data_IF_118357141256
#
_entry.id   IF_118357141256
#
_cell.length_a   1.000
_cell.length_b   1.000
_cell.length_c   1.000
_cell.angle_alpha   90.00
_cell.angle_beta   90.00
_cell.angle_gamma   90.00
#
_symmetry.space_group_name_H-M   'P 1'
#
loop_
_entity.id
_entity.type
_entity.pdbx_description
1 polymer ?
#
# COMPACT_ATOMS: atom_id res chain seq x y z
N UNK A 1 -12.42 -40.74 -0.05
CA UNK A 1 -12.71 -42.42 0.05
C UNK A 1 -12.45 -43.32 -0.77
N UNK A 2 -11.25 -43.65 -0.65
CA UNK A 2 -10.83 -45.10 -1.58
C UNK A 2 -11.11 -46.23 -0.50
N UNK A 3 -11.35 -47.42 -1.40
CA UNK A 3 -11.50 -48.80 -0.44
C UNK A 3 -10.23 -49.06 -0.32
N UNK A 4 -10.16 -49.56 1.50
CA UNK A 4 -9.42 -50.21 1.76
C UNK A 4 -8.96 -51.47 1.17
N UNK A 5 -7.81 -51.60 0.67
CA UNK A 5 -7.38 -52.80 0.25
C UNK A 5 -7.76 -54.35 1.02
N UNK A 6 -8.62 -54.94 0.47
CA UNK A 6 -9.10 -56.35 1.51
C UNK A 6 -7.83 -57.17 2.48
N UNK A 7 -7.81 -57.05 3.77
CA UNK A 7 -6.84 -57.89 4.17
C UNK A 7 -7.28 -59.42 3.54
N UNK A 8 -6.51 -59.51 2.87
CA UNK A 8 -6.52 -61.17 2.24
C UNK A 8 -6.65 -61.95 3.66
N UNK A 9 -7.09 -62.55 3.59
CA UNK A 9 -6.91 -63.78 5.24
C UNK A 9 -6.15 -64.85 3.50
N UNK A 10 -5.03 -64.50 4.05
CA UNK A 10 -4.04 -65.89 4.03
C UNK A 10 -4.46 -67.00 5.39
N UNK A 11 -5.21 -68.09 4.62
CA UNK A 11 -5.96 -69.25 5.29
C UNK A 11 -4.66 -69.89 5.66
N UNK A 12 -4.12 -69.91 6.95
CA UNK A 12 -3.22 -70.92 7.70
C UNK A 12 -3.01 -72.03 6.91
N UNK A 13 -2.49 -72.27 5.97
CA UNK A 13 -1.92 -73.81 5.28
C UNK A 13 -0.69 -73.60 6.03
N UNK A 14 -0.50 -74.67 6.69
CA UNK A 14 1.04 -74.57 7.47
C UNK A 14 2.06 -75.94 6.67
N UNK A 15 2.13 -75.52 5.37
CA UNK A 15 3.42 -75.85 4.56
C UNK A 15 4.76 -75.21 5.47
N UNK A 16 5.27 -76.38 5.68
CA UNK A 16 6.66 -76.14 6.04
C UNK A 16 7.27 -75.76 4.94
N UNK A 17 8.68 -74.53 5.33
CA UNK A 17 9.30 -74.10 4.33
C UNK A 17 10.34 -74.90 3.95
N UNK A 18 10.21 -75.32 2.45
CA UNK A 18 10.96 -76.59 2.66
C UNK A 18 12.40 -76.34 2.09
N UNK A 19 13.25 -75.29 1.53
CA UNK A 19 14.30 -74.61 2.04
C UNK A 19 14.59 -73.17 2.61
N UNK A 20 15.89 -72.44 2.89
CA UNK A 20 15.95 -71.26 3.32
C UNK A 20 15.89 -70.38 2.02
N UNK A 21 15.79 -71.04 0.57
CA UNK A 21 16.13 -70.62 -0.51
C UNK A 21 14.79 -69.99 -1.16
N UNK A 22 13.59 -70.44 -0.52
CA UNK A 22 12.29 -70.31 -0.87
C UNK A 22 11.91 -69.24 -0.24
N UNK A 23 12.22 -68.96 1.17
CA UNK A 23 12.12 -68.20 2.19
C UNK A 23 12.73 -66.45 1.71
N UNK A 24 14.13 -66.95 0.58
CA UNK A 24 14.82 -65.49 0.58
C UNK A 24 13.86 -65.35 -0.80
N UNK A 25 13.70 -66.16 -1.81
CA UNK A 25 13.32 -65.34 -2.58
C UNK A 25 11.47 -64.57 -2.43
N UNK A 26 10.87 -64.89 -0.95
CA UNK A 26 9.62 -64.62 -1.08
C UNK A 26 9.88 -63.21 -0.36
N UNK A 27 10.74 -63.16 0.36
CA UNK A 27 11.93 -61.73 0.85
C UNK A 27 11.92 -60.84 0.24
N UNK A 28 12.38 -61.30 -1.23
CA UNK A 28 13.51 -60.51 -2.14
C UNK A 28 11.71 -59.79 -2.64
N UNK A 29 10.97 -60.77 -3.36
CA UNK A 29 9.69 -60.07 -3.87
C UNK A 29 9.09 -58.93 -3.15
N UNK A 30 8.58 -59.33 -1.54
CA UNK A 30 8.37 -58.38 -0.84
C UNK A 30 9.21 -56.86 -0.93
N UNK A 31 10.10 -56.92 -0.33
CA UNK A 31 11.03 -55.51 -0.64
C UNK A 31 10.88 -54.98 -2.42
N UNK A 32 10.95 -55.70 -3.58
CA UNK A 32 10.73 -55.01 -4.52
C UNK A 32 9.54 -54.78 -4.74
N UNK A 33 7.95 -54.95 -4.54
CA UNK A 33 6.79 -54.60 -4.04
C UNK A 33 6.36 -53.47 -3.93
N UNK A 34 7.16 -53.50 -2.21
CA UNK A 34 7.17 -52.23 -1.94
C UNK A 34 7.82 -51.24 -2.23
N UNK A 35 9.24 -51.09 -2.92
CA UNK A 35 10.20 -50.62 -3.36
C UNK A 35 9.28 -49.65 -4.11
N UNK A 36 8.49 -50.23 -5.49
CA UNK A 36 7.71 -49.88 -6.33
C UNK A 36 6.48 -49.54 -6.42
N UNK A 37 5.70 -49.71 -4.81
CA UNK A 37 4.54 -48.67 -4.43
C UNK A 37 5.04 -47.29 -4.06
N UNK A 38 6.50 -46.99 -3.03
CA UNK A 38 7.16 -46.42 -2.07
C UNK A 38 7.56 -44.96 -3.77
N UNK A 39 8.12 -45.86 -4.88
CA UNK A 39 8.19 -45.04 -6.27
C UNK A 39 7.10 -44.47 -6.67
N UNK A 40 5.91 -45.06 -6.68
CA UNK A 40 5.07 -44.55 -7.27
C UNK A 40 4.22 -43.59 -6.13
N UNK A 41 4.20 -43.57 -4.89
CA UNK A 41 4.12 -42.23 -4.06
C UNK A 41 4.86 -40.98 -4.46
N UNK A 42 6.05 -41.39 -3.81
CA UNK A 42 7.20 -40.51 -4.23
C UNK A 42 6.78 -40.00 -5.73
N UNK A 43 6.69 -40.01 -6.68
CA UNK A 43 6.00 -39.86 -8.30
C UNK A 43 4.62 -38.62 -7.90
N UNK A 44 4.71 -39.74 -7.19
CA UNK A 44 2.64 -38.01 -7.27
C UNK A 44 3.16 -37.56 -5.84
N UNK A 45 3.81 -37.55 -5.28
CA UNK A 45 4.47 -36.31 -4.36
C UNK A 45 5.22 -35.28 -5.41
N UNK A 46 6.11 -36.11 -6.13
CA UNK A 46 6.72 -34.98 -6.92
C UNK A 46 5.90 -33.85 -7.69
N UNK A 47 4.81 -34.77 -8.28
CA UNK A 47 3.95 -34.13 -8.99
C UNK A 47 3.05 -32.77 -8.05
N UNK A 48 3.02 -33.12 -7.18
CA UNK A 48 1.73 -32.35 -6.40
C UNK A 48 2.96 -31.43 -5.83
N UNK A 49 3.89 -31.54 -5.70
CA UNK A 49 5.02 -30.63 -5.10
C UNK A 49 5.17 -29.48 -6.49
N UNK A 50 5.15 -30.02 -7.72
CA UNK A 50 5.59 -29.02 -8.96
C UNK A 50 4.37 -28.19 -9.17
N UNK A 51 3.15 -28.85 -8.95
CA UNK A 51 2.11 -28.22 -9.06
C UNK A 51 1.54 -27.07 -7.87
N UNK A 52 2.20 -27.55 -6.90
CA UNK A 52 2.51 -26.37 -5.68
C UNK A 52 3.60 -25.14 -6.13
N UNK A 53 4.57 -25.77 -6.93
CA UNK A 53 5.81 -24.43 -7.18
C UNK A 53 4.87 -23.41 -7.84
N UNK A 54 4.54 -24.45 -9.08
CA UNK A 54 4.00 -23.46 -10.26
C UNK A 54 2.80 -22.21 -9.61
N UNK A 55 2.03 -22.47 -8.42
CA UNK A 55 0.99 -22.18 -7.90
C UNK A 55 1.92 -20.93 -7.05
N UNK A 56 2.56 -21.04 -6.55
CA UNK A 56 3.77 -20.32 -5.70
C UNK A 56 4.20 -19.31 -6.66
N UNK A 57 4.57 -19.60 -8.07
CA UNK A 57 5.17 -18.74 -9.60
C UNK A 57 4.08 -17.72 -9.22
N UNK A 58 3.28 -17.85 -9.33
CA UNK A 58 1.62 -17.05 -10.14
C UNK A 58 2.11 -16.40 -9.31
N UNK A 59 1.32 -16.38 -7.85
CA UNK A 59 1.28 -15.62 -6.52
C UNK A 59 2.16 -14.27 -6.63
N UNK A 60 3.44 -15.36 -7.00
CA UNK A 60 4.61 -14.33 -6.86
C UNK A 60 4.99 -13.16 -7.57
N UNK A 61 4.59 -13.42 -8.88
CA UNK A 61 4.19 -12.64 -10.02
C UNK A 61 3.38 -12.50 -9.96
N UNK A 62 1.93 -12.29 -9.60
CA UNK A 62 0.67 -11.41 -8.95
C UNK A 62 1.05 -10.10 -7.74
N UNK A 63 1.71 -10.63 -7.13
CA UNK A 63 2.31 -9.99 -5.72
C UNK A 63 3.44 -8.88 -6.47
N UNK A 64 3.94 -9.22 -7.07
CA UNK A 64 5.11 -8.43 -8.04
C UNK A 64 4.46 -7.06 -9.07
N UNK A 65 3.51 -7.35 -9.75
CA UNK A 65 2.66 -6.64 -10.51
C UNK A 65 1.84 -5.76 -9.34
N UNK A 66 1.09 -6.09 -8.26
CA UNK A 66 0.48 -5.03 -7.30
C UNK A 66 1.60 -4.03 -6.58
N UNK A 67 2.79 -4.89 -6.45
CA UNK A 67 3.89 -3.99 -6.17
C UNK A 67 4.42 -2.51 -7.11
N UNK A 68 4.31 -3.00 -8.07
CA UNK A 68 4.50 -1.49 -8.89
C UNK A 68 3.35 -0.92 -9.53
N UNK A 69 1.85 -1.62 -9.31
CA UNK A 69 0.52 -0.44 -9.17
C UNK A 69 0.55 0.50 -8.12
N UNK A 70 0.88 -0.16 -6.92
CA UNK A 70 0.82 0.84 -5.22
C UNK A 70 2.17 1.67 -5.64
N UNK A 71 3.21 1.54 -6.18
CA UNK A 71 4.13 2.32 -6.29
C UNK A 71 3.43 3.24 -7.97
N UNK A 72 3.20 2.73 -8.56
CA UNK A 72 2.40 4.07 -9.66
C UNK A 72 1.24 4.98 -8.64
N UNK A 73 0.39 4.59 -8.02
CA UNK A 73 -0.46 5.25 -7.03
C UNK A 73 -0.13 6.05 -6.67
N UNK A 74 1.06 5.72 -5.68
CA UNK A 74 1.78 6.75 -4.68
C UNK A 74 2.21 7.39 -5.42
N UNK A 75 3.03 7.83 -6.68
CA UNK A 75 3.81 8.57 -7.01
C UNK A 75 2.56 9.66 -7.62
N UNK A 76 1.22 9.13 -8.12
CA UNK A 76 0.19 10.11 -8.19
C UNK A 76 -0.56 10.92 -6.99
N UNK A 77 -0.33 10.20 -5.60
CA UNK A 77 -1.14 11.17 -5.01
C UNK A 77 0.47 11.93 -4.18
N UNK A 78 1.23 11.78 -4.55
CA UNK A 78 2.58 12.48 -4.52
C UNK A 78 2.70 13.83 -5.30
N UNK A 79 2.37 13.65 -6.46
CA UNK A 79 2.08 14.95 -7.38
C UNK A 79 0.84 15.63 -7.18
N UNK A 80 0.05 14.74 -7.03
CA UNK A 80 -1.41 15.38 -6.83
C UNK A 80 -0.96 16.46 -5.46
N UNK A 81 -0.39 15.95 -4.35
CA UNK A 81 -0.22 16.63 -2.87
C UNK A 81 0.58 18.17 -3.63
N UNK A 82 1.25 17.52 -4.15
CA UNK A 82 2.58 18.96 -4.76
C UNK A 82 2.02 19.95 -5.87
N UNK A 83 0.76 19.62 -6.20
CA UNK A 83 -0.08 20.16 -7.24
C UNK A 83 -1.26 21.16 -6.37
N UNK A 84 -2.02 20.07 -5.25
CA UNK A 84 -2.28 20.98 -4.66
C UNK A 84 -1.73 22.31 -3.47
N UNK A 85 -0.63 21.61 -3.40
CA UNK A 85 0.43 23.11 -2.38
C UNK A 85 0.75 24.22 -2.94
N UNK A 86 0.66 23.88 -4.68
CA UNK A 86 0.90 25.25 -5.63
C UNK A 86 -0.55 25.65 -5.81
N UNK A 87 -1.16 25.24 -6.03
CA UNK A 87 -2.77 25.79 -5.58
C UNK A 87 -2.78 26.55 -4.26
N UNK A 88 -2.59 25.90 -3.66
CA UNK A 88 -2.92 26.79 -1.93
C UNK A 88 -1.64 27.85 -2.20
N UNK A 89 -0.69 27.85 -2.22
CA UNK A 89 0.30 29.06 -2.19
C UNK A 89 -0.40 29.70 -3.21
N UNK A 90 -0.57 29.53 -4.38
CA UNK A 90 -0.98 30.97 -5.55
C UNK A 90 -3.00 31.43 -5.39
N UNK A 91 -3.35 30.47 -4.54
CA UNK A 91 -4.40 31.23 -4.10
C UNK A 91 -4.10 32.23 -2.67
N UNK A 92 -3.70 31.48 -1.58
CA UNK A 92 -2.63 32.72 -0.58
C UNK A 92 -2.30 34.26 -1.65
N UNK A 93 -1.84 33.80 -2.36
CA UNK A 93 -1.16 34.90 -3.51
C UNK A 93 -2.24 35.82 -3.82
N UNK A 94 -3.05 35.45 -4.18
CA UNK A 94 -4.19 36.43 -5.05
C UNK A 94 -4.86 36.34 -4.08
N UNK A 95 -5.13 36.08 -3.25
CA UNK A 95 -6.05 36.35 -1.87
C UNK A 95 -5.47 37.97 -1.37
N UNK A 96 -4.04 37.80 -0.81
CA UNK A 96 -3.26 38.90 -0.63
C UNK A 96 -3.09 40.13 -1.48
N UNK A 97 -3.22 39.99 -2.85
CA UNK A 97 -3.31 40.97 -3.90
C UNK A 97 -4.75 41.12 -3.82
N UNK A 98 -5.45 41.28 -3.73
CA UNK A 98 -7.38 41.14 -3.45
C UNK A 98 -7.64 42.07 -2.25
N UNK A 99 -7.26 41.70 -1.51
CA UNK A 99 -6.98 42.42 0.27
C UNK A 99 -6.19 43.63 -0.14
N UNK A 100 -4.69 43.97 -1.15
CA UNK A 100 -4.24 45.23 -0.94
C UNK A 100 -4.70 45.91 -1.85
N UNK A 101 -5.43 45.32 -3.13
CA UNK A 101 -6.25 46.02 -3.60
C UNK A 101 -7.44 46.39 -2.93
N UNK A 102 -8.52 46.32 -2.18
CA UNK A 102 -9.39 46.11 -1.38
C UNK A 102 -9.34 47.64 -0.39
N UNK A 103 -7.90 47.12 0.08
CA UNK A 103 -7.59 48.30 1.16
C UNK A 103 -7.11 49.43 0.29
N UNK A 104 -6.27 49.70 -0.52
CA UNK A 104 -6.26 50.76 -1.73
C UNK A 104 -7.47 51.21 -2.23
N UNK A 105 -8.44 50.83 -2.49
CA UNK A 105 -10.43 51.10 -2.94
C UNK A 105 -10.56 52.06 -1.51
N UNK A 106 -10.79 51.43 -0.61
CA UNK A 106 -11.01 51.70 0.50
C UNK A 106 -10.43 53.05 0.59
N UNK A 107 -9.17 53.32 0.98
CA UNK A 107 -8.31 54.27 1.25
C UNK A 107 -8.67 55.42 0.72
N UNK A 108 -8.73 54.96 -0.87
CA UNK A 108 -9.58 56.04 -2.14
C UNK A 108 -10.49 56.63 -2.18
N UNK A 109 -11.26 55.85 -1.38
CA UNK A 109 -12.88 55.92 -1.44
C UNK A 109 -13.07 56.99 0.05
N UNK A 110 -12.55 56.45 0.83
CA UNK A 110 -12.35 57.81 2.17
C UNK A 110 -11.92 58.96 2.13
N UNK A 111 -10.81 58.84 1.20
CA UNK A 111 -10.24 60.27 0.96
C UNK A 111 -10.94 61.51 -0.01
N UNK A 112 -12.09 60.71 -1.10
CA UNK A 112 -12.99 61.24 -1.62
C UNK A 112 -13.88 61.48 -1.43
N UNK A 113 -14.63 61.02 -0.01
CA UNK A 113 -15.79 61.27 0.57
C UNK A 113 -15.23 62.20 1.31
N UNK A 114 -14.20 62.60 2.06
CA UNK A 114 -13.94 63.62 3.14
C UNK A 114 -13.50 64.78 1.96
N UNK A 115 -12.92 64.85 0.72
CA UNK A 115 -12.95 65.88 0.04
C UNK A 115 -14.25 66.36 -0.61
N UNK A 116 -15.21 65.58 -0.74
CA UNK A 116 -16.64 65.81 -0.91
C UNK A 116 -17.09 66.45 0.01
N UNK A 117 -16.92 66.22 1.53
CA UNK A 117 -17.94 66.61 2.05
C UNK A 117 -17.18 68.18 2.34
N UNK A 118 -16.12 68.61 2.64
CA UNK A 118 -15.22 69.64 2.67
C UNK A 118 -15.72 70.44 1.53
N UNK A 119 -15.23 70.03 0.27
CA UNK A 119 -16.36 70.77 -0.96
C UNK A 119 -17.93 71.24 -1.15
N UNK A 120 -18.47 70.15 -0.18
CA UNK A 120 -19.85 70.31 -0.43
C UNK A 120 -20.45 71.59 0.58
N UNK A 121 -19.30 71.26 1.54
CA UNK A 121 -19.94 72.16 3.12
C UNK A 121 -19.12 73.79 2.50
N UNK A 122 -18.30 73.99 2.15
CA UNK A 122 -17.63 75.17 1.97
C UNK A 122 -18.79 75.94 0.83
N UNK A 123 -19.10 75.19 -0.03
CA UNK A 123 -20.27 75.60 -1.26
C UNK A 123 -21.62 75.76 -0.04
N UNK A 124 -22.01 75.66 0.90
CA UNK A 124 -23.01 75.90 1.34
C UNK A 124 -22.92 77.25 2.45
N UNK A 125 -22.07 77.31 3.35
CA UNK A 125 -21.19 78.57 3.77
C UNK A 125 -21.23 79.81 2.74
N UNK A 126 -20.71 79.49 1.40
CA UNK A 126 -20.74 80.95 0.36
C UNK A 126 -22.36 81.14 0.14
N UNK A 127 -23.09 80.14 -0.59
CA UNK A 127 -24.54 80.25 -0.57
C UNK A 127 -25.43 80.94 0.82
N UNK A 128 -25.61 80.30 2.08
CA UNK A 128 -25.60 81.28 3.06
C UNK A 128 -25.20 82.28 3.33
N UNK A 129 -24.08 82.93 3.03
CA UNK A 129 -23.26 84.45 2.72
C UNK A 129 -23.90 85.25 2.26
N UNK A 130 -24.36 84.80 0.29
CA UNK A 130 -24.62 85.59 -0.23
C UNK A 130 -26.42 85.75 -0.07
N UNK A 131 -27.18 84.37 0.61
CA UNK A 131 -28.39 84.80 0.96
C UNK A 131 -28.45 86.01 2.04
N UNK A 132 -27.75 86.31 2.73
CA UNK A 132 -27.73 87.15 3.81
C UNK A 132 -27.28 88.31 3.32
N UNK A 133 -26.29 88.78 2.31
CA UNK A 133 -26.22 90.02 1.53
C UNK A 133 -27.53 90.48 0.63
N UNK A 134 -28.19 89.31 0.51
CA UNK A 134 -29.19 89.69 -0.58
C UNK A 134 -30.59 90.26 0.05
N UNK A 135 -30.70 89.46 1.81
CA UNK A 135 -31.77 89.77 2.32
C UNK A 135 -31.59 91.27 3.15
N UNK A 136 -30.61 92.09 3.06
CA UNK A 136 -30.11 93.50 3.34
C UNK A 136 -30.53 94.43 2.71
N UNK A 137 -31.07 94.29 1.49
CA UNK A 137 -31.06 95.17 0.29
C UNK A 137 -32.55 95.43 -0.73
N UNK A 138 -33.40 94.69 0.06
CA UNK A 138 -34.58 95.25 -0.82
C UNK A 138 -36.48 95.72 0.10
N UNK A 139 -36.01 96.66 0.54
CA UNK A 139 -37.52 97.93 0.81
C UNK A 139 -37.92 98.81 0.65
N UNK A 140 -38.72 99.36 -0.78
CA UNK A 140 -39.66 100.53 -0.33
C UNK A 140 -40.45 101.13 -2.07
N UNK A 141 -41.28 101.26 -1.99
CA UNK A 141 -42.84 101.68 -2.71
C UNK A 141 -43.81 102.59 -2.87
N UNK A 142 -44.77 103.65 -2.75
CA UNK A 142 -44.68 102.93 -4.63
C UNK A 142 -45.78 104.94 -4.96
N UNK A 143 -46.26 104.40 -5.99
CA UNK A 143 -46.78 105.61 -6.39
C UNK A 143 -48.06 106.89 -5.93
N UNK A 144 -47.76 107.61 -6.36
CA UNK A 144 -49.79 108.75 -6.59
C UNK A 144 -49.81 109.57 -7.98
N UNK A 145 -50.51 109.18 -9.17
CA UNK A 145 -50.60 109.68 -10.28
C UNK A 145 -52.52 109.62 -10.55
N UNK A 146 -52.79 110.25 -9.41
CA UNK A 146 -54.56 110.74 -9.45
C UNK A 146 -54.97 112.20 -9.46
N UNK A 147 -54.05 113.38 -9.95
CA UNK A 147 -54.75 114.32 -10.24
C UNK A 147 -53.89 114.85 -10.98
N UNK A 148 -54.24 115.84 -12.41
CA UNK A 148 -55.71 116.32 -12.17
C UNK A 148 -56.53 116.56 -13.96
N UNK A 149 -57.21 114.91 -14.36
CA UNK A 149 -57.90 114.39 -15.40
C UNK A 149 -59.38 115.91 -14.84
N UNK A 150 -59.74 116.52 -14.57
CA UNK A 150 -60.57 117.67 -14.56
C UNK A 150 -60.37 118.86 -15.21
N UNK A 151 -59.19 119.10 -15.89
CA UNK A 151 -58.85 120.23 -16.90
C UNK A 151 -59.37 119.99 -18.37
N UNK A 152 -59.41 118.74 -18.71
CA UNK A 152 -59.64 118.32 -20.11
C UNK A 152 -60.98 118.35 -20.53
N UNK A 153 -61.68 118.72 -19.84
CA UNK A 153 -62.86 119.43 -20.11
C UNK A 153 -63.60 120.64 -20.59
N UNK A 154 -62.02 121.49 -20.30
CA UNK A 154 -62.25 122.91 -20.47
C UNK A 154 -61.59 123.70 -21.62
N UNK A 155 -61.03 122.59 -22.15
CA UNK A 155 -60.01 123.07 -23.38
C UNK A 155 -60.89 121.97 -24.72
N UNK A 156 -61.70 121.29 -24.62
CA UNK A 156 -62.70 121.14 -25.52
C UNK A 156 -63.35 121.78 -25.98
N UNK A 157 -63.61 123.24 -25.63
CA UNK A 157 -64.48 124.45 -25.86
C UNK A 157 -63.42 125.52 -26.77
N UNK A 158 -62.08 125.27 -26.44
CA UNK A 158 -61.09 125.86 -26.94
C UNK A 158 -60.69 125.45 -27.92
N UNK A 159 -61.13 124.42 -28.52
CA UNK A 159 -60.40 123.38 -29.64
C UNK A 159 -60.72 124.31 -30.95
N UNK A 160 -62.37 124.60 -31.05
CA UNK A 160 -62.99 124.95 -32.17
C UNK A 160 -62.31 125.78 -32.32
N UNK A 161 -61.88 126.71 -31.57
CA UNK A 161 -61.04 128.53 -32.17
C UNK A 161 -59.58 128.21 -32.59
N UNK A 162 -59.26 127.00 -32.01
CA UNK A 162 -57.72 126.78 -32.98
C UNK A 162 -57.87 125.60 -34.39
N UNK A 163 -59.11 125.66 -34.64
CA UNK A 163 -58.62 125.08 -36.03
C UNK A 163 -58.22 125.45 -37.30
N UNK A 164 -58.49 127.18 -37.21
CA UNK A 164 -57.95 128.18 -38.37
C UNK A 164 -56.45 128.18 -37.72
N UNK A 165 -55.66 128.02 -36.83
CA UNK A 165 -54.46 127.93 -35.92
C UNK A 165 -53.67 126.43 -36.48
N UNK A 166 -54.38 125.17 -36.63
CA UNK A 166 -54.32 123.89 -36.94
C UNK A 166 -53.54 123.61 -38.20
N UNK A 167 -53.34 124.23 -39.39
CA UNK A 167 -52.66 124.61 -40.93
C UNK A 167 -51.20 125.06 -40.46
N UNK A 168 -51.03 126.01 -39.62
CA UNK A 168 -49.86 126.67 -39.17
C UNK A 168 -49.27 126.04 -38.04
N UNK A 169 -50.25 125.02 -37.16
CA UNK A 169 -49.57 123.88 -36.32
C UNK A 169 -48.95 122.61 -36.45
N UNK A 170 -50.12 122.57 -38.16
CA UNK A 170 -49.60 120.93 -38.49
C UNK A 170 -47.98 121.26 -39.09
N UNK A 171 -47.65 122.40 -39.46
CA UNK A 171 -45.76 122.21 -39.66
C UNK A 171 -45.37 122.38 -37.99
N UNK A 172 -45.46 122.89 -37.44
CA UNK A 172 -44.70 122.97 -35.90
C UNK A 172 -45.27 121.45 -34.99
N UNK A 173 -46.58 120.66 -35.29
CA UNK A 173 -46.40 119.41 -34.91
C UNK A 173 -45.87 118.50 -35.73
N UNK A 174 -45.27 118.71 -36.88
CA UNK A 174 -44.35 117.71 -37.42
C UNK A 174 -43.39 117.84 -36.97
N UNK A 175 -42.32 118.85 -36.37
CA UNK A 175 -41.82 119.13 -35.81
C UNK A 175 -41.60 118.41 -34.39
N UNK A 176 -42.74 118.52 -33.73
CA UNK A 176 -43.15 118.28 -32.23
C UNK A 176 -43.20 116.64 -32.63
N UNK A 177 -43.78 115.84 -33.50
CA UNK A 177 -43.92 114.38 -34.18
C UNK A 177 -42.37 113.83 -33.86
N UNK A 178 -41.50 114.52 -34.86
CA UNK A 178 -40.04 114.09 -35.29
C UNK A 178 -39.61 114.10 -33.59
N UNK A 179 -39.53 114.95 -32.93
CA UNK A 179 -39.08 115.43 -31.52
C UNK A 179 -39.36 114.48 -30.20
N UNK A 180 -40.77 114.16 -30.28
CA UNK A 180 -41.92 113.11 -29.76
C UNK A 180 -41.21 111.51 -30.19
N UNK A 181 -41.23 111.56 -31.38
CA UNK A 181 -40.81 110.08 -31.74
C UNK A 181 -39.36 109.84 -31.46
N UNK A 182 -38.28 111.02 -31.41
CA UNK A 182 -37.04 110.78 -30.93
C UNK A 182 -37.13 110.74 -29.36
N UNK A 183 -38.07 111.26 -28.31
CA UNK A 183 -38.07 110.76 -27.53
C UNK A 183 -38.78 109.66 -27.09
N UNK A 184 -39.59 109.40 -27.73
CA UNK A 184 -40.06 107.82 -27.60
C UNK A 184 -38.97 106.46 -28.20
N UNK A 185 -38.60 107.15 -28.95
CA UNK A 185 -36.91 105.86 -29.78
C UNK A 185 -36.21 105.97 -28.13
N UNK A 186 -35.74 107.04 -27.62
CA UNK A 186 -35.13 107.24 -26.73
C UNK A 186 -35.21 106.26 -25.57
N UNK A 187 -36.73 106.65 -25.41
CA UNK A 187 -37.24 105.59 -23.73
C UNK A 187 -37.49 104.13 -24.79
N UNK A 188 -37.81 104.20 -25.68
CA UNK A 188 -37.52 102.38 -25.94
C UNK A 188 -36.31 101.71 -26.16
N UNK A 189 -35.32 102.29 -26.79
CA UNK A 189 -33.82 102.67 -26.21
C UNK A 189 -33.75 102.32 -24.85
N UNK A 190 -33.76 103.20 -23.97
CA UNK A 190 -33.53 102.84 -22.58
C UNK A 190 -34.41 101.98 -22.03
N UNK A 191 -35.73 102.20 -21.95
CA UNK A 191 -35.96 100.22 -21.80
C UNK A 191 -35.59 99.34 -21.98
N UNK A 192 -35.48 99.55 -23.37
CA UNK A 192 -34.89 98.16 -24.14
C UNK A 192 -33.12 97.97 -23.13
N UNK A 193 -32.93 98.61 -23.12
CA UNK A 193 -31.39 98.66 -22.67
C UNK A 193 -31.17 98.18 -21.02
N UNK A 194 -32.23 98.94 -20.26
CA UNK A 194 -32.54 98.72 -18.93
C UNK A 194 -33.26 96.83 -19.07
N UNK A 195 -34.14 96.57 -20.10
CA UNK A 195 -34.56 95.51 -19.88
C UNK A 195 -33.45 94.27 -20.45
N UNK A 196 -32.69 94.76 -21.24
CA UNK A 196 -31.33 94.00 -21.51
C UNK A 196 -30.40 93.57 -20.45
N UNK A 197 -30.68 94.74 -19.78
CA UNK A 197 -29.08 94.78 -18.48
C UNK A 197 -29.90 93.92 -17.51
N UNK A 198 -31.62 93.86 -17.27
CA UNK A 198 -31.71 93.32 -16.02
C UNK A 198 -32.21 91.78 -16.73
N UNK A 199 -31.90 90.96 -18.10
CA UNK A 199 -32.22 89.96 -18.32
C UNK A 199 -30.64 89.21 -18.46
N UNK A 200 -29.62 90.19 -18.80
CA UNK A 200 -28.56 89.87 -18.65
C UNK A 200 -27.94 88.88 -17.60
N UNK A 201 -28.36 89.38 -16.24
CA UNK A 201 -28.24 88.20 -14.89
C UNK A 201 -29.17 87.11 -15.21
N UNK A 202 -30.00 87.14 -15.38
CA UNK A 202 -31.12 85.53 -15.69
C UNK A 202 -30.41 84.83 -16.56
N UNK A 203 -30.25 85.55 -17.50
CA UNK A 203 -29.54 84.75 -18.75
C UNK A 203 -27.93 83.96 -18.33
N UNK A 204 -27.25 84.71 -17.67
CA UNK A 204 -26.12 84.10 -17.70
C UNK A 204 -26.36 83.19 -16.36
N UNK A 205 -26.87 83.19 -15.52
CA UNK A 205 -27.68 82.34 -14.26
C UNK A 205 -28.30 80.76 -15.18
N UNK A 206 -29.29 81.04 -16.04
CA UNK A 206 -29.69 80.03 -16.70
C UNK A 206 -28.46 78.79 -18.04
N UNK A 207 -27.66 79.76 -18.13
CA UNK A 207 -26.55 79.47 -18.79
C UNK A 207 -25.24 78.61 -18.09
N UNK A 208 -25.15 79.26 -16.69
CA UNK A 208 -24.46 78.65 -16.05
C UNK A 208 -25.14 77.03 -15.38
N UNK A 209 -26.52 77.19 -15.23
CA UNK A 209 -27.15 76.00 -14.73
C UNK A 209 -27.30 74.98 -15.99
N UNK A 210 -27.27 75.32 -17.27
CA UNK A 210 -27.25 74.27 -18.08
C UNK A 210 -25.84 73.85 -18.47
N UNK A 211 -24.82 74.50 -17.90
CA UNK A 211 -23.26 74.04 -17.71
C UNK A 211 -23.32 73.06 -16.71
N UNK A 212 -23.97 73.27 -15.33
CA UNK A 212 -24.58 72.83 -14.64
C UNK A 212 -25.01 71.01 -14.58
N UNK A 213 -25.85 71.19 -15.71
CA UNK A 213 -26.64 69.77 -15.51
C UNK A 213 -25.86 68.91 -16.75
N UNK A 214 -25.38 70.03 -17.67
CA UNK A 214 -24.31 68.79 -18.64
C UNK A 214 -23.46 68.20 -18.02
N UNK A 215 -23.22 69.00 -16.79
CA UNK A 215 -21.85 68.36 -16.46
C UNK A 215 -22.38 67.11 -15.31
N UNK A 216 -23.16 67.11 -14.84
CA UNK A 216 -24.06 66.23 -13.94
C UNK A 216 -24.80 64.99 -14.92
N UNK A 217 -24.89 64.63 -16.01
CA UNK A 217 -25.55 64.44 -17.27
C UNK A 217 -24.27 63.55 -17.52
N UNK A 218 -23.30 64.34 -17.81
CA UNK A 218 -22.05 63.17 -18.09
C UNK A 218 -21.34 62.33 -17.03
N UNK A 219 -21.36 62.86 -15.95
CA UNK A 219 -21.29 62.21 -14.86
C UNK A 219 -22.53 61.38 -14.32
N UNK A 220 -23.62 61.24 -14.80
CA UNK A 220 -24.78 60.05 -14.72
C UNK A 220 -24.32 59.17 -15.26
N UNK A 221 -24.26 59.36 -16.91
CA UNK A 221 -23.66 58.43 -17.73
C UNK A 221 -22.51 57.55 -17.41
N UNK A 222 -21.32 58.60 -16.96
CA UNK A 222 -20.17 57.39 -16.89
C UNK A 222 -20.36 56.32 -15.34
N UNK A 223 -21.69 57.12 -14.66
CA UNK A 223 -21.82 56.33 -13.29
C UNK A 223 -22.13 55.04 -13.74
N UNK A 224 -23.64 55.24 -14.54
CA UNK A 224 -24.48 53.94 -15.54
C UNK A 224 -23.16 53.08 -16.08
N UNK A 225 -22.51 53.58 -16.75
CA UNK A 225 -21.87 52.63 -17.44
C UNK A 225 -20.11 51.61 -16.51
N UNK A 226 -20.37 52.57 -15.69
CA UNK A 226 -19.19 51.95 -14.20
C UNK A 226 -20.02 50.64 -13.85
N UNK A 227 -21.99 50.86 -13.16
CA UNK A 227 -22.86 50.24 -12.86
C UNK A 227 -22.97 49.11 -13.81
N UNK A 228 -23.17 49.16 -15.05
CA UNK A 228 -22.73 47.82 -16.02
C UNK A 228 -22.16 47.01 -16.44
N UNK A 229 -20.71 47.35 -16.50
CA UNK A 229 -19.58 46.86 -16.29
C UNK A 229 -19.50 46.29 -14.95
N UNK A 230 -20.03 47.09 -13.75
CA UNK A 230 -20.01 46.23 -12.42
C UNK A 230 -21.06 45.32 -12.64
N UNK A 231 -21.84 44.80 -13.03
CA UNK A 231 -23.23 44.08 -13.33
C UNK A 231 -22.57 43.03 -13.99
N UNK A 232 -22.06 43.28 -15.66
CA UNK A 232 -21.19 42.30 -15.96
C UNK A 232 -20.22 41.36 -15.19
N UNK A 233 -19.60 42.08 -14.31
CA UNK A 233 -18.72 41.13 -13.64
C UNK A 233 -18.92 40.28 -12.67
N UNK A 234 -20.64 41.04 -11.84
CA UNK A 234 -21.29 39.87 -10.61
C UNK A 234 -21.64 38.91 -11.57
N UNK A 235 -22.30 38.99 -12.95
CA UNK A 235 -22.74 37.93 -13.46
C UNK A 235 -22.09 36.57 -13.78
N UNK A 236 -20.82 37.51 -14.20
CA UNK A 236 -19.57 36.61 -14.70
C UNK A 236 -18.81 35.66 -13.47
N UNK A 237 -19.14 36.27 -12.27
CA UNK A 237 -18.53 35.58 -11.35
C UNK A 237 -19.70 34.68 -10.28
N UNK A 238 -20.97 34.54 -10.73
CA UNK A 238 -21.98 33.71 -10.29
C UNK A 238 -21.54 32.91 -11.55
N UNK A 239 -21.65 33.11 -12.55
CA UNK A 239 -21.78 32.30 -13.54
C UNK A 239 -20.42 30.91 -13.24
N UNK A 240 -19.23 31.75 -13.15
CA UNK A 240 -18.16 30.97 -12.48
C UNK A 240 -18.50 30.01 -11.22
N UNK A 241 -19.11 30.16 -10.56
CA UNK A 241 -20.03 29.97 -8.52
C UNK A 241 -20.53 28.84 -9.29
N UNK A 242 -21.30 28.71 -10.11
CA UNK A 242 -22.63 27.41 -10.59
C UNK A 242 -21.64 26.62 -11.52
N UNK A 243 -20.57 27.13 -11.79
CA UNK A 243 -19.58 26.13 -12.52
C UNK A 243 -19.38 25.61 -11.52
N UNK A 244 -18.09 25.87 -10.32
CA UNK A 244 -17.95 25.57 -9.01
C UNK A 244 -18.87 24.52 -8.22
N UNK A 245 -19.73 24.46 -8.12
CA UNK A 245 -21.41 24.06 -7.33
C UNK A 245 -21.15 22.60 -8.13
N UNK A 246 -21.46 22.88 -9.75
CA UNK A 246 -21.49 21.30 -10.32
C UNK A 246 -20.35 21.03 -9.99
N UNK A 247 -18.77 21.21 -10.20
CA UNK A 247 -18.18 20.68 -10.47
C UNK A 247 -17.43 19.97 -8.96
N UNK A 248 -18.40 20.93 -7.28
CA UNK A 248 -18.43 20.22 -6.03
C UNK A 248 -19.02 19.03 -6.22
N UNK A 249 -20.74 19.35 -6.44
CA UNK A 249 -21.48 18.13 -6.72
C UNK A 249 -20.89 16.67 -7.82
N UNK A 250 -20.03 16.87 -8.42
CA UNK A 250 -19.68 15.96 -9.12
C UNK A 250 -18.43 15.09 -8.43
N UNK A 251 -17.61 15.61 -7.36
CA UNK A 251 -16.80 15.47 -6.51
C UNK A 251 -17.18 14.79 -5.23
N UNK A 252 -18.33 15.25 -5.00
CA UNK A 252 -19.41 14.50 -3.91
C UNK A 252 -19.89 13.10 -4.08
N UNK A 253 -20.45 13.19 -5.63
CA UNK A 253 -20.69 11.97 -6.22
C UNK A 253 -19.43 10.91 -6.41
N UNK A 254 -18.59 11.22 -6.85
CA UNK A 254 -17.01 10.39 -6.92
C UNK A 254 -16.77 10.27 -5.23
N UNK A 255 -16.76 10.83 -4.71
CA UNK A 255 -16.31 10.23 -2.83
C UNK A 255 -17.27 9.33 -1.96
N UNK A 256 -18.71 9.59 -2.72
CA UNK A 256 -19.93 8.61 -2.50
C UNK A 256 -19.34 7.40 -3.30
N UNK A 257 -19.33 7.25 -4.40
CA UNK A 257 -19.23 6.15 -5.16
C UNK A 257 -17.54 5.34 -4.56
N UNK A 258 -16.91 6.11 -4.30
CA UNK A 258 -15.54 5.34 -3.97
C UNK A 258 -15.37 5.00 -2.60
N UNK A 259 -16.94 5.42 -1.57
CA UNK A 259 -16.98 4.88 -0.42
C UNK A 259 -17.39 3.27 -0.42
N UNK A 260 -18.48 3.48 -1.67
CA UNK A 260 -18.98 2.29 -2.06
C UNK A 260 -18.45 1.29 -2.55
N UNK A 261 -17.26 1.29 -3.23
CA UNK A 261 -16.01 0.65 -3.45
C UNK A 261 -15.27 -0.06 -2.69
N UNK A 262 -15.04 0.49 -1.31
CA UNK A 262 -14.15 0.55 -0.21
C UNK A 262 -15.18 -0.34 0.77
N UNK A 263 -16.22 -0.25 0.64
CA UNK A 263 -17.16 -1.45 1.67
C UNK A 263 -17.26 -2.77 0.86
N UNK A 264 -17.39 -2.72 -0.47
CA UNK A 264 -17.47 -3.93 -1.39
C UNK A 264 -15.93 -4.41 -0.91
N UNK A 265 -15.03 -3.99 -1.20
CA UNK A 265 -13.75 -4.94 -1.07
C UNK A 265 -13.32 -4.97 0.33
N UNK A 266 -13.99 -4.32 1.65
CA UNK A 266 -13.76 -4.62 2.66
C UNK A 266 -14.72 -6.14 2.95
N UNK A 267 -16.21 -6.30 2.46
CA UNK A 267 -16.71 -7.57 2.72
C UNK A 267 -16.14 -8.33 1.42
N UNK A 268 -15.33 -8.41 0.44
CA UNK A 268 -14.69 -9.19 -0.22
C UNK A 268 -13.38 -9.92 0.49
N UNK A 269 -12.51 -8.65 1.51
CA UNK A 269 -11.39 -9.23 1.98
C UNK A 269 -11.82 -9.83 3.04
N UNK A 270 -12.88 -9.43 3.69
CA UNK A 270 -13.17 -10.12 5.11
C UNK A 270 -13.87 -11.86 4.49
N UNK A 271 -14.49 -12.09 3.53
CA UNK A 271 -14.45 -13.54 2.77
C UNK A 271 -13.80 -14.29 2.51
N UNK A 272 -12.82 -13.79 1.63
CA UNK A 272 -11.19 -14.22 1.20
C UNK A 272 -10.66 -14.96 2.65
N UNK A 273 -10.24 -14.03 3.78
CA UNK A 273 -9.45 -13.92 5.13
C UNK A 273 -10.27 -14.92 6.05
N UNK A 274 -12.00 -15.46 6.09
CA UNK A 274 -12.25 -16.59 6.49
C UNK A 274 -12.07 -17.67 5.96
N UNK A 275 -12.04 -17.64 4.26
CA UNK A 275 -11.57 -19.02 4.07
C UNK A 275 -10.54 -19.19 4.03
N UNK A 276 -9.24 -18.31 3.69
CA UNK A 276 -7.47 -18.74 4.04
C UNK A 276 -7.85 -19.42 5.87
N UNK A 277 -8.31 -18.60 6.58
CA UNK A 277 -8.45 -19.40 7.78
C UNK A 277 -9.16 -20.22 7.99
N UNK A 278 -10.01 -21.28 6.73
CA UNK A 278 -10.68 -22.26 7.21
C UNK A 278 -10.16 -22.90 6.77
N UNK A 279 -9.21 -23.19 5.48
CA UNK A 279 -8.13 -23.82 4.98
C UNK A 279 -6.84 -24.23 5.48
N UNK A 280 -6.19 -22.95 6.68
CA UNK A 280 -5.06 -23.48 7.29
C UNK A 280 -5.84 -24.20 8.46
N UNK A 281 -6.75 -23.90 9.24
CA UNK A 281 -7.02 -24.73 10.15
C UNK A 281 -7.50 -26.56 9.57
N UNK A 282 -8.01 -26.92 8.74
CA UNK A 282 -8.67 -28.26 8.28
C UNK A 282 -7.69 -28.86 7.24
N UNK A 283 -7.11 -28.32 6.09
CA UNK A 283 -6.41 -28.84 5.26
C UNK A 283 -4.67 -28.79 5.14
N UNK A 284 -4.36 -27.73 5.81
CA UNK A 284 -2.85 -27.21 5.72
C UNK A 284 -2.62 -28.44 7.14
N UNK A 285 -3.57 -28.20 8.53
CA UNK A 285 -3.18 -28.90 9.41
C UNK A 285 -3.52 -30.62 9.09
N UNK A 286 -4.47 -31.13 8.30
CA UNK A 286 -4.63 -32.34 8.48
C UNK A 286 -3.52 -33.28 7.21
N UNK A 287 -2.81 -31.94 6.32
CA UNK A 287 -1.88 -32.69 5.13
C UNK A 287 -0.44 -32.99 5.98
N UNK A 288 -0.32 -31.52 6.97
CA UNK A 288 1.01 -31.83 7.60
C UNK A 288 1.19 -32.88 8.73
N UNK A 289 -0.29 -33.42 9.12
CA UNK A 289 0.04 -34.61 10.16
C UNK A 289 0.11 -35.92 9.63
N UNK A 290 -0.86 -35.88 8.24
CA UNK A 290 -0.61 -37.20 7.28
C UNK A 290 1.16 -37.57 7.04
N UNK A 291 1.51 -36.23 5.98
CA UNK A 291 2.90 -36.15 6.29
C UNK A 291 3.92 -36.61 7.14
N UNK A 292 3.39 -36.22 8.78
CA UNK A 292 4.46 -37.23 9.84
C UNK A 292 4.15 -38.36 10.09
N UNK A 293 3.11 -38.69 10.00
CA UNK A 293 2.81 -40.10 10.32
C UNK A 293 3.15 -41.34 9.20
N UNK A 294 3.24 -40.56 7.83
CA UNK A 294 4.03 -41.18 6.66
C UNK A 294 5.38 -41.63 6.98
N UNK A 295 6.32 -40.33 6.89
CA UNK A 295 7.48 -39.91 7.74
C UNK A 295 7.69 -41.20 8.55
N UNK A 296 6.96 -41.08 9.64
CA UNK A 296 7.18 -42.25 10.76
C UNK A 296 7.16 -43.91 10.35
N UNK A 297 6.37 -44.14 9.66
CA UNK A 297 5.79 -45.66 8.92
C UNK A 297 7.22 -45.65 8.33
N UNK A 298 7.55 -45.34 7.25
CA UNK A 298 8.70 -45.15 6.43
C UNK A 298 9.92 -45.34 7.03
N UNK A 299 9.87 -44.84 8.12
CA UNK A 299 11.64 -44.80 9.00
C UNK A 299 11.35 -46.44 10.15
N UNK A 300 9.97 -47.03 10.27
CA UNK A 300 9.84 -48.11 10.60
C UNK A 300 9.97 -49.20 9.84
N UNK A 301 9.88 -49.01 9.07
CA UNK A 301 9.47 -49.95 7.75
C UNK A 301 11.62 -49.95 7.23
N UNK A 302 11.93 -48.95 7.10
CA UNK A 302 13.21 -48.80 6.52
C UNK A 302 13.80 -49.84 7.60
N UNK A 303 13.71 -49.06 8.82
CA UNK A 303 14.31 -50.23 10.24
C UNK A 303 13.76 -51.44 10.41
N UNK A 304 13.01 -52.32 10.01
CA UNK A 304 12.49 -53.61 9.52
C UNK A 304 13.46 -53.97 8.47
N UNK A 305 13.58 -53.74 7.51
CA UNK A 305 13.80 -54.01 6.15
C UNK A 305 15.94 -54.36 6.26
N UNK A 306 15.82 -53.45 7.14
CA UNK A 306 17.72 -53.18 7.46
C UNK A 306 17.90 -54.78 8.27
N UNK A 307 16.58 -55.04 9.22
CA UNK A 307 16.55 -56.65 10.10
C UNK A 307 16.64 -57.50 9.21
N UNK A 308 15.93 -57.73 8.38
CA UNK A 308 15.95 -58.95 7.63
C UNK A 308 17.05 -58.69 6.73
N UNK A 309 17.02 -57.85 6.07
CA UNK A 309 18.94 -58.08 5.46
C UNK A 309 19.61 -58.30 6.01
N UNK A 310 19.86 -58.18 7.33
CA UNK A 310 20.60 -58.19 8.53
C UNK A 310 20.64 -59.54 8.74
N UNK A 311 19.29 -59.90 8.41
CA UNK A 311 19.38 -61.67 9.42
C UNK A 311 19.70 -62.86 7.82
N UNK A 312 19.23 -61.67 6.54
CA UNK A 312 19.61 -62.86 5.23
C UNK A 312 21.01 -62.96 5.15
N UNK A 313 22.10 -61.70 5.56
CA UNK A 313 23.33 -61.66 5.68
C UNK A 313 23.92 -62.97 6.46
N UNK A 314 23.23 -62.90 7.66
CA UNK A 314 23.76 -64.07 8.83
C UNK A 314 23.78 -65.22 8.12
N UNK A 315 22.49 -65.68 7.41
CA UNK A 315 22.07 -66.69 6.87
C UNK A 315 23.05 -67.48 5.70
N UNK A 316 23.41 -66.36 5.19
CA UNK A 316 24.45 -66.64 3.74
C UNK A 316 25.53 -66.54 3.98
N UNK A 317 26.14 -66.37 5.84
CA UNK A 317 27.32 -65.87 6.08
C UNK A 317 28.28 -65.43 5.08
N UNK A 318 27.53 -64.10 4.62
CA UNK A 318 28.59 -63.38 4.18
C UNK A 318 28.96 -62.26 5.56
N UNK A 319 30.09 -61.60 4.53
CA UNK A 319 31.03 -59.89 5.55
C UNK A 319 30.12 -58.99 5.22
N UNK A 320 29.86 -58.63 6.33
CA UNK A 320 28.84 -57.48 6.29
C UNK A 320 29.69 -55.80 5.94
N UNK A 321 29.90 -55.11 4.85
CA UNK A 321 30.51 -54.40 4.78
C UNK A 321 29.58 -53.25 4.18
N UNK A 322 29.54 -51.96 4.80
CA UNK A 322 28.83 -50.67 4.58
C UNK A 322 29.32 -49.82 3.92
N UNK A 323 29.47 -48.63 2.53
CA UNK A 323 29.77 -47.90 1.82
C UNK A 323 29.47 -46.83 1.57
N UNK A 324 30.03 -45.89 2.28
CA UNK A 324 29.32 -44.20 2.17
C UNK A 324 28.47 -43.85 0.45
N UNK A 325 29.08 -43.92 -0.33
CA UNK A 325 28.64 -44.07 -1.79
C UNK A 325 28.22 -45.24 -2.70
N UNK A 326 27.07 -45.43 -2.84
CA UNK A 326 26.85 -46.68 -3.77
C UNK A 326 27.86 -46.24 -4.96
N UNK A 327 28.69 -46.84 -5.60
CA UNK A 327 29.26 -46.64 -6.65
C UNK A 327 30.23 -47.81 -6.99
N UNK A 328 29.63 -48.69 -8.36
CA UNK A 328 30.49 -49.46 -9.06
C UNK A 328 30.45 -51.03 -8.47
N UNK A 329 30.60 -51.19 -6.95
CA UNK A 329 30.92 -52.27 -6.46
C UNK A 329 29.48 -53.13 -6.21
N UNK A 330 29.93 -54.53 -6.97
CA UNK A 330 28.75 -55.54 -6.76
C UNK A 330 28.37 -55.97 -5.52
N UNK A 331 29.07 -56.56 -4.54
CA UNK A 331 28.94 -57.02 -3.25
C UNK A 331 28.74 -55.31 -1.99
N UNK A 332 28.84 -54.12 -2.53
CA UNK A 332 28.96 -53.30 -0.87
C UNK A 332 27.60 -52.81 -0.85
N UNK A 333 26.85 -52.62 0.00
CA UNK A 333 25.69 -51.59 0.41
C UNK A 333 25.74 -50.45 0.98
N UNK A 334 25.19 -49.54 0.29
CA UNK A 334 24.97 -47.90 1.16
C UNK A 334 25.09 -47.63 2.46
N UNK A 335 25.71 -47.25 2.83
CA UNK A 335 25.95 -46.99 3.95
C UNK A 335 24.79 -46.10 4.58
N UNK A 336 23.74 -46.13 5.91
CA UNK A 336 23.07 -45.69 6.53
C UNK A 336 23.10 -45.33 7.90
N UNK A 337 23.19 -44.74 8.81
CA UNK A 337 23.07 -44.89 10.25
C UNK A 337 22.66 -45.87 10.64
N UNK A 338 21.04 -46.23 10.06
CA UNK A 338 20.04 -47.37 10.27
C UNK A 338 20.76 -48.51 10.26
N UNK A 339 21.52 -48.89 9.37
CA UNK A 339 22.06 -50.25 9.08
C UNK A 339 22.86 -50.57 10.55
N UNK A 340 24.00 -49.37 10.65
CA UNK A 340 24.54 -49.53 11.62
C UNK A 340 24.11 -50.24 13.18
N UNK A 341 23.44 -49.28 13.49
CA UNK A 341 22.39 -49.55 14.52
C UNK A 341 21.50 -50.89 14.39
N UNK A 342 21.04 -51.05 13.40
CA UNK A 342 20.61 -52.45 13.83
C UNK A 342 21.50 -53.55 13.67
N UNK A 343 22.49 -53.69 13.06
CA UNK A 343 23.71 -54.95 13.31
C UNK A 343 24.14 -54.76 15.27
N UNK A 344 24.17 -53.24 15.50
CA UNK A 344 24.64 -53.10 16.88
C UNK A 344 23.31 -53.83 17.73
N UNK A 345 22.53 -53.46 17.70
CA UNK A 345 21.63 -54.39 18.23
C UNK A 345 21.25 -55.45 19.09
N UNK A 346 21.93 -56.21 18.40
CA UNK A 346 22.44 -57.70 18.94
C UNK A 346 23.54 -57.79 19.63
N UNK A 347 23.92 -57.01 20.24
CA UNK A 347 24.98 -56.94 21.46
C UNK A 347 23.99 -56.61 22.63
N UNK A 348 22.90 -56.22 22.48
CA UNK A 348 21.52 -56.17 23.73
C UNK A 348 21.11 -57.42 24.22
N UNK A 349 21.78 -58.23 22.96
CA UNK A 349 21.63 -60.11 23.51
C UNK A 349 22.72 -60.66 23.70
N UNK A 350 23.91 -60.16 24.00
CA UNK A 350 24.77 -60.89 24.74
C UNK A 350 25.77 -61.45 23.61
N UNK A 351 25.54 -60.50 22.21
CA UNK A 351 26.58 -61.16 20.99
C UNK A 351 27.99 -60.07 20.63
N UNK A 352 28.83 -60.71 21.49
CA UNK A 352 30.00 -59.58 20.81
C UNK A 352 29.87 -58.75 19.22
N UNK A 353 30.45 -57.74 19.52
CA UNK A 353 30.40 -57.34 17.63
C UNK A 353 31.88 -56.33 18.00
N UNK A 354 32.26 -56.25 16.92
CA UNK A 354 33.53 -55.04 16.56
C UNK A 354 32.24 -54.58 15.15
N UNK A 355 32.50 -52.90 15.21
CA UNK A 355 32.51 -52.54 14.26
C UNK A 355 33.69 -51.33 13.65
N UNK A 356 34.39 -52.04 12.44
CA UNK A 356 36.02 -51.66 11.99
C UNK A 356 35.09 -50.10 11.03
N UNK A 357 35.58 -48.91 11.40
CA UNK A 357 35.75 -47.59 10.85
C UNK A 357 36.66 -47.32 9.54
N UNK A 358 36.87 -47.45 8.36
CA UNK A 358 38.35 -47.07 7.55
C UNK A 358 37.78 -45.92 6.88
N UNK A 359 38.33 -44.62 7.53
CA UNK A 359 38.10 -42.88 7.13
C UNK A 359 36.72 -42.77 7.46
N UNK A 360 36.00 -42.97 8.61
CA UNK A 360 34.26 -42.67 8.81
C UNK A 360 34.51 -41.62 9.66
N UNK A 361 33.66 -40.46 9.65
CA UNK A 361 33.35 -39.41 10.86
C UNK A 361 32.95 -40.07 11.97
N UNK A 362 33.40 -40.11 13.14
CA UNK A 362 33.11 -40.09 14.58
C UNK A 362 31.54 -40.02 14.85
N UNK A 363 30.64 -39.47 14.59
CA UNK A 363 29.09 -39.07 14.09
C UNK A 363 28.48 -40.70 14.26
N UNK A 364 29.21 -41.60 13.57
CA UNK A 364 29.09 -43.07 13.83
C UNK A 364 28.74 -43.74 15.29
N UNK A 365 29.71 -43.45 16.11
CA UNK A 365 29.37 -44.07 17.82
C UNK A 365 28.46 -42.95 18.30
N UNK A 366 27.78 -42.14 18.33
CA UNK A 366 27.12 -41.71 19.08
C UNK A 366 25.38 -41.99 18.77
N UNK A 367 25.50 -41.83 17.35
CA UNK A 367 24.45 -42.27 16.66
C UNK A 367 23.89 -44.22 17.50
N UNK A 368 24.83 -44.51 17.48
CA UNK A 368 24.91 -46.45 17.54
C UNK A 368 24.80 -46.31 19.20
N UNK A 369 25.29 -45.57 20.27
CA UNK A 369 25.15 -44.87 21.44
C UNK A 369 23.18 -45.09 21.45
N UNK A 370 22.95 -43.79 21.22
CA UNK A 370 21.72 -43.49 21.54
C UNK A 370 20.93 -44.12 20.86
N UNK A 371 20.83 -45.44 19.67
CA UNK A 371 19.92 -46.14 19.24
C UNK A 371 20.03 -47.22 20.55
N UNK A 372 21.40 -47.62 21.14
CA UNK A 372 21.53 -48.42 22.02
C UNK A 372 20.88 -48.37 23.24
N UNK A 373 20.61 -47.05 24.02
CA UNK A 373 20.19 -46.48 24.87
C UNK A 373 18.32 -46.19 24.75
N UNK A 374 18.11 -46.11 23.91
CA UNK A 374 16.60 -45.65 22.97
C UNK A 374 16.36 -47.59 23.11
N UNK A 375 16.89 -48.33 22.51
CA UNK A 375 16.31 -49.96 22.95
C UNK A 375 16.31 -50.46 23.70
N UNK A 376 17.19 -50.58 24.46
CA UNK A 376 17.75 -50.93 25.96
C UNK A 376 16.06 -50.61 27.27
N UNK A 377 16.06 -49.39 26.83
CA UNK A 377 14.62 -48.72 27.24
C UNK A 377 13.16 -49.21 26.79
N UNK A 378 12.65 -49.73 25.92
CA UNK A 378 11.70 -50.43 24.58
C UNK A 378 11.41 -51.36 25.40
N UNK A 379 9.93 -51.78 25.26
CA UNK A 379 9.24 -52.46 25.75
C UNK A 379 9.83 -54.34 25.23
N UNK A 380 10.47 -54.74 24.54
CA UNK A 380 10.76 -55.57 24.22
C UNK A 380 11.86 -56.41 25.51
N UNK A 381 12.39 -55.08 26.34
CA UNK A 381 13.33 -55.44 27.22
C UNK A 381 12.92 -55.11 28.49
N UNK A 382 11.66 -54.71 28.84
CA UNK A 382 10.90 -54.22 29.81
C UNK A 382 11.35 -55.46 30.93
N UNK A 383 11.84 -56.21 31.19
CA UNK A 383 11.93 -57.19 32.57
C UNK A 383 13.66 -57.36 32.42
N UNK A 384 14.15 -56.20 31.72
CA UNK A 384 15.83 -56.73 31.38
C UNK A 384 15.97 -55.49 32.05
N UNK A 385 17.44 -55.60 33.22
CA UNK A 385 18.25 -54.20 33.32
C UNK A 385 19.37 -54.55 32.69
N UNK A 386 19.61 -53.10 31.99
CA UNK A 386 20.65 -53.30 30.56
C UNK A 386 21.35 -51.96 30.97
N UNK A 387 22.56 -52.17 32.01
CA UNK A 387 23.39 -50.88 32.19
C UNK A 387 24.22 -51.33 30.60
N UNK A 388 24.49 -49.80 30.03
CA UNK A 388 25.92 -49.44 29.12
C UNK A 388 27.08 -48.90 29.69
N UNK A 389 28.16 -49.16 29.72
CA UNK A 389 29.56 -48.54 29.70
C UNK A 389 30.49 -48.45 28.77
N UNK A 390 30.97 -47.22 28.70
CA UNK A 390 32.10 -46.80 27.88
C UNK A 390 33.11 -46.59 28.48
N UNK A 391 34.07 -47.83 27.24
CA UNK A 391 35.33 -47.38 27.52
C UNK A 391 36.09 -46.84 26.46
N UNK A 392 36.71 -45.89 26.59
CA UNK A 392 37.79 -44.88 25.49
C UNK A 392 39.31 -45.58 25.65
N UNK A 393 39.41 -45.93 24.21
CA UNK A 393 40.87 -46.06 24.17
C UNK A 393 41.74 -45.06 22.90
N UNK A 394 42.78 -44.93 23.14
CA UNK A 394 43.87 -44.09 22.10
C UNK A 394 43.24 -44.20 20.57
N UNK A 395 42.69 -45.43 20.14
CA UNK A 395 42.25 -45.49 18.90
C UNK A 395 40.47 -46.49 18.78
N UNK A 396 40.21 -46.56 20.15
CA UNK A 396 39.50 -47.77 20.12
C UNK A 396 38.48 -47.00 20.80
N UNK A 397 36.88 -47.47 20.91
CA UNK A 397 35.65 -47.14 21.61
C UNK A 397 35.01 -48.52 22.32
N UNK A 398 34.81 -48.69 23.11
CA UNK A 398 34.59 -50.16 23.51
C UNK A 398 32.83 -49.53 24.15
N UNK A 399 31.24 -49.97 24.01
CA UNK A 399 30.90 -50.20 25.00
C UNK A 399 30.35 -51.31 25.43
N UNK A 400 30.46 -51.48 26.66
CA UNK A 400 30.01 -53.16 27.26
C UNK A 400 28.45 -52.85 28.12
N UNK A 401 27.47 -54.02 27.48
CA UNK A 401 27.09 -53.83 27.64
C UNK A 401 26.44 -55.05 28.63
N UNK A 402 26.32 -54.94 29.86
CA UNK A 402 25.70 -55.64 30.79
C UNK A 402 24.49 -55.99 31.17
N UNK A 403 23.73 -57.15 30.84
CA UNK A 403 22.37 -57.52 30.37
C UNK A 403 21.68 -57.95 31.93
N UNK A 404 20.63 -57.96 32.94
CA UNK A 404 20.17 -58.87 33.86
C UNK A 404 18.48 -59.08 33.99
N UNK A 405 18.48 -60.23 33.58
CA UNK A 405 17.17 -60.70 33.42
C UNK A 405 16.43 -60.64 34.67
N UNK A 406 15.07 -60.04 35.06
CA UNK A 406 14.75 -59.52 36.55
C UNK A 406 13.43 -60.91 36.87
N UNK A 407 13.53 -60.90 36.10
CA UNK A 407 12.36 -62.59 36.42
C UNK A 407 13.01 -63.39 36.31
N UNK A 408 14.40 -63.71 35.49
CA UNK A 408 15.61 -65.24 35.98
C UNK A 408 16.46 -65.49 36.17
N UNK A 409 16.92 -63.98 36.71
CA UNK A 409 18.24 -64.00 37.42
C UNK A 409 19.41 -64.24 36.33
N UNK A 410 18.98 -64.26 34.82
CA UNK A 410 19.80 -64.43 34.24
C UNK A 410 20.91 -63.49 33.48
N UNK A 411 22.18 -63.54 33.55
CA UNK A 411 22.70 -62.25 33.24
C UNK A 411 23.35 -62.71 32.00
N UNK A 412 23.82 -61.39 30.93
CA UNK A 412 24.13 -61.73 29.59
C UNK A 412 24.89 -60.76 29.54
N UNK A 413 26.68 -60.60 28.97
CA UNK A 413 27.02 -59.39 28.47
C UNK A 413 27.60 -59.13 27.37
N UNK A 414 27.49 -58.20 26.20
CA UNK A 414 27.80 -58.12 25.17
C UNK A 414 28.50 -57.09 25.08
N UNK A 415 30.38 -57.39 24.29
CA UNK A 415 30.88 -55.87 23.97
C UNK A 415 30.23 -55.35 22.54
N UNK A 416 30.11 -54.31 22.21
CA UNK A 416 30.30 -52.90 21.25
C UNK A 416 32.05 -52.25 20.84
N UNK A 417 32.76 -53.02 20.04
CA UNK A 417 33.93 -52.12 20.12
C UNK A 417 34.61 -51.82 18.84
N UNK A 418 33.90 -50.22 18.33
CA UNK A 418 34.70 -49.63 17.59
C UNK A 418 35.94 -49.58 17.69
N UNK A 419 36.26 -49.70 16.32
CA UNK A 419 37.77 -49.60 15.88
C UNK A 419 37.96 -48.72 14.93
N UNK A 420 38.84 -47.58 14.69
CA UNK A 420 39.19 -46.98 13.96
C UNK A 420 40.52 -47.24 12.91
N UNK A 421 40.53 -47.84 11.53
CA UNK A 421 41.86 -48.09 11.23
C UNK A 421 42.20 -48.00 9.67
N UNK A 422 43.33 -47.86 9.62
CA UNK A 422 43.61 -48.03 7.97
C UNK A 422 43.90 -49.64 7.31
N UNK A 423 42.98 -49.30 6.00
CA UNK A 423 42.91 -50.57 5.15
C UNK A 423 44.15 -51.41 5.16
N UNK A 424 45.70 -51.08 5.55
CA UNK A 424 46.83 -51.72 5.37
C UNK A 424 46.64 -52.63 6.91
N UNK A 425 45.96 -52.29 7.88
CA UNK A 425 46.00 -52.79 9.34
C UNK A 425 45.01 -53.85 9.89
N UNK A 426 43.91 -54.06 8.74
CA UNK A 426 42.78 -54.92 8.83
C UNK A 426 42.94 -55.79 9.61
N UNK A 427 44.26 -56.92 8.88
CA UNK A 427 44.45 -57.90 9.14
C UNK A 427 45.06 -58.35 10.71
N UNK A 428 45.74 -57.65 10.96
CA UNK A 428 45.89 -57.37 13.02
C UNK A 428 44.92 -56.77 13.21
N UNK A 429 43.84 -56.05 13.25
CA UNK A 429 42.76 -55.49 13.79
C UNK A 429 42.02 -57.07 13.65
N UNK A 430 41.67 -57.97 12.56
CA UNK A 430 40.69 -59.09 12.79
C UNK A 430 41.66 -60.10 13.69
N UNK A 431 43.02 -60.55 13.63
CA UNK A 431 43.08 -61.27 14.40
C UNK A 431 43.42 -60.85 15.66
N UNK A 432 42.71 -59.39 16.42
CA UNK A 432 43.65 -59.34 17.45
C UNK A 432 41.68 -59.46 18.24
N UNK A 433 40.69 -59.47 17.65
CA UNK A 433 39.07 -59.62 17.79
C UNK A 433 39.23 -61.00 18.25
N UNK A 434 38.23 -61.07 19.59
CA UNK A 434 37.76 -62.70 20.02
C UNK A 434 37.43 -63.17 18.68
N UNK A 435 37.39 -64.80 19.16
CA UNK A 435 36.52 -65.56 18.36
C UNK A 435 35.33 -65.99 18.46
N UNK A 436 34.32 -65.54 17.70
CA UNK A 436 32.98 -65.15 17.56
C UNK A 436 32.25 -64.00 17.67
N UNK A 437 33.43 -62.82 17.68
CA UNK A 437 32.36 -61.82 17.51
C UNK A 437 32.03 -61.36 15.81
N UNK A 438 31.02 -60.98 16.06
CA UNK A 438 30.61 -60.55 14.94
C UNK A 438 31.14 -59.49 13.84
N UNK A 439 31.87 -58.89 13.26
CA UNK A 439 32.14 -57.87 12.25
C UNK A 439 31.08 -57.21 11.07
N UNK A 440 31.30 -55.83 11.64
CA UNK A 440 30.93 -54.90 10.51
C UNK A 440 32.35 -54.32 9.72
N UNK A 441 31.87 -53.97 8.29
CA UNK A 441 32.90 -52.98 8.16
C UNK A 441 32.15 -51.76 7.37
N UNK A 442 32.63 -50.94 7.95
CA UNK A 442 31.94 -49.08 7.23
C UNK A 442 33.17 -48.73 6.53
N UNK A 443 33.60 -48.39 5.46
CA UNK A 443 33.93 -47.92 4.27
C UNK A 443 33.63 -46.11 4.26
N UNK A 444 34.53 -45.43 4.38
CA UNK A 444 34.12 -44.03 3.93
C UNK A 444 34.41 -43.50 2.40
N UNK A 445 33.74 -42.90 2.22
CA UNK A 445 34.51 -42.46 0.14
C UNK A 445 35.05 -41.40 -0.07
N UNK A 446 36.53 -40.90 0.53
CA UNK A 446 37.45 -40.18 -0.23
C UNK A 446 37.71 -40.44 -1.42
N UNK A 447 38.03 -39.43 -2.09
CA UNK A 447 37.92 -39.57 -3.27
C UNK A 447 39.47 -40.36 -4.22
N UNK A 448 40.33 -40.69 -2.92
CA UNK A 448 41.48 -41.65 -3.04
C UNK A 448 41.34 -43.60 -2.45
N UNK A 449 39.72 -44.00 -1.96
CA UNK A 449 39.47 -44.78 -1.78
C UNK A 449 39.31 -46.02 -3.13
N UNK A 450 40.40 -46.72 -3.49
CA UNK A 450 40.24 -47.68 -4.71
C UNK A 450 39.47 -49.13 -4.48
N UNK A 451 39.21 -49.14 -5.56
CA UNK A 451 39.29 -50.91 -5.74
C UNK A 451 39.86 -51.87 -4.95
N UNK A 452 40.76 -51.96 -5.07
CA UNK A 452 41.78 -52.51 -4.08
C UNK A 452 41.47 -52.59 -2.48
N UNK A 453 41.30 -51.23 -2.07
CA UNK A 453 40.37 -51.44 -0.78
C UNK A 453 39.31 -52.08 -0.17
N UNK A 454 38.41 -52.35 -1.32
CA UNK A 454 37.34 -52.75 -1.26
C UNK A 454 37.35 -54.45 -0.78
N UNK A 455 38.27 -55.17 -2.16
CA UNK A 455 38.82 -56.01 -2.68
C UNK A 455 39.75 -56.94 -1.22
N UNK A 456 40.59 -55.90 -0.55
CA UNK A 456 41.10 -56.54 0.40
C UNK A 456 40.15 -57.03 1.91
N UNK A 457 39.57 -55.60 1.99
CA UNK A 457 38.58 -55.79 3.32
C UNK A 457 37.85 -56.77 3.01
N UNK A 458 36.97 -57.10 2.02
CA UNK A 458 36.06 -58.39 1.75
C UNK A 458 36.64 -59.41 2.19
N UNK A 459 38.06 -60.03 1.46
CA UNK A 459 38.92 -61.03 1.75
C UNK A 459 39.11 -61.76 2.97
N UNK A 460 39.77 -60.49 3.85
CA UNK A 460 39.90 -60.14 5.13
C UNK A 460 38.97 -60.58 6.25
N UNK A 461 37.55 -60.19 5.39
CA UNK A 461 36.31 -60.74 6.54
C UNK A 461 36.09 -61.80 6.29
N UNK A 462 36.11 -62.78 4.99
CA UNK A 462 36.07 -63.71 4.51
C UNK A 462 36.71 -64.74 5.20
N UNK A 463 38.15 -64.55 5.36
CA UNK A 463 39.31 -65.46 6.07
C UNK A 463 38.74 -65.88 7.31
N UNK A 464 38.11 -64.54 8.40
CA UNK A 464 38.26 -64.31 9.25
C UNK A 464 37.22 -65.46 9.46
N UNK A 465 36.11 -64.87 8.94
CA UNK A 465 34.60 -65.76 9.04
C UNK A 465 34.88 -67.12 9.32
N UNK A 466 35.45 -67.58 8.06
CA UNK A 466 36.05 -68.86 7.80
C UNK A 466 36.53 -69.77 9.06
N UNK A 467 37.17 -68.91 9.86
CA UNK A 467 38.20 -69.36 11.13
C UNK A 467 37.44 -69.47 12.24
N UNK A 468 36.79 -68.91 11.86
CA UNK A 468 35.86 -68.53 13.54
C UNK A 468 34.04 -69.50 13.55
N UNK A 469 34.22 -70.02 12.12
CA UNK A 469 33.23 -71.26 11.91
C UNK A 469 33.65 -72.64 11.84
#
# INVERSE_FOLDING_TARGET
MLPIPSSARAETTSDEFHTPREYIEILEAYVDQDLILEKQQTTQLIQKINVVLGQIQELNSEKNLILREKKKIQNLIDDLKANYENLDKTLVIKNKSIDNEILQHKKLLETKKKELTETSQAKLEEVEKNMVEMVESSLKDEEQDARWSKELQVLEEKKQELEKRLDGLRHDNKRKLDDLLGETDAEVLAKSKQKEQQLHGPRKEVEDCKLELESIETQLDKKTRELEQLSQTVDQKRSILGSMENYKGSLDQQVLDLKLEKTQLLTQLDATNRDLSQFVETDYLSASQEYQDAMKRLETERLTRYKIENEIWNLQGKPCILVDKASKFTNAVEYSKGRVCVFAEVVLQGTNCAIIGINVDSECLDAVREHLDARARSSRYANWQIDISEQQGENSCCLEVNSTNRNTQKQIAGTLTFLETDAQRLDDVLASLAKGTRVMCVIGTDENTTLTTYNAVSLALETHQRSCS
#
